data_IF_931374351690
#
_entry.id   IF_931374351690
#
_cell.length_a   1.000
_cell.length_b   1.000
_cell.length_c   1.000
_cell.angle_alpha   90.00
_cell.angle_beta   90.00
_cell.angle_gamma   90.00
#
_symmetry.space_group_name_H-M   'P 1'
#
loop_
_entity.id
_entity.type
_entity.pdbx_description
1 polymer ?
#
# COMPACT_ATOMS: atom_id res chain seq x y z
N UNK A 1 -22.44 1.55 9.04
CA UNK A 1 -21.89 1.05 8.07
C UNK A 1 -20.48 0.34 8.71
N UNK A 2 -20.76 -0.88 8.82
CA UNK A 2 -19.57 -2.06 9.31
C UNK A 2 -18.35 -1.94 8.78
N UNK A 3 -17.29 -1.08 9.39
CA UNK A 3 -15.85 -0.92 8.37
C UNK A 3 -15.40 -1.99 8.13
N UNK A 4 -15.33 -3.18 9.63
CA UNK A 4 -14.76 -4.32 9.54
C UNK A 4 -15.01 -4.93 8.33
N UNK A 5 -16.42 -5.49 7.80
CA UNK A 5 -17.31 -5.60 6.75
C UNK A 5 -16.55 -5.03 5.77
N UNK A 6 -16.48 -3.64 5.21
CA UNK A 6 -16.21 -3.25 4.13
C UNK A 6 -14.54 -3.51 3.73
N UNK A 7 -13.60 -3.56 5.25
CA UNK A 7 -12.16 -3.63 5.10
C UNK A 7 -11.63 -4.89 4.75
N UNK A 8 -12.49 -6.02 5.22
CA UNK A 8 -12.67 -7.23 4.71
C UNK A 8 -12.75 -7.37 3.38
N UNK A 9 -13.91 -7.30 3.01
CA UNK A 9 -14.47 -7.51 1.36
C UNK A 9 -13.04 -7.06 0.54
N UNK A 10 -12.86 -5.61 0.58
CA UNK A 10 -11.63 -4.99 0.03
C UNK A 10 -10.41 -5.34 -0.04
N UNK A 11 -9.99 -6.50 1.56
CA UNK A 11 -8.50 -6.56 1.57
C UNK A 11 -8.85 -8.46 0.47
N UNK A 12 -10.29 -8.69 0.96
CA UNK A 12 -10.45 -10.11 -0.08
C UNK A 12 -9.75 -9.73 -2.02
N UNK A 13 -10.38 -8.52 -1.89
CA UNK A 13 -10.25 -8.12 -3.29
C UNK A 13 -9.22 -7.85 -3.71
N UNK A 14 -8.28 -7.27 -3.06
CA UNK A 14 -7.18 -7.30 -3.46
C UNK A 14 -5.52 -7.90 -3.32
N UNK A 15 -6.14 -9.31 -2.57
CA UNK A 15 -5.40 -10.67 -2.10
C UNK A 15 -5.97 -11.44 -2.50
N UNK A 16 -6.55 -11.61 -3.41
CA UNK A 16 -7.37 -13.01 -4.11
C UNK A 16 -6.42 -14.11 -3.95
N UNK A 17 -5.28 -14.59 -4.14
CA UNK A 17 -4.23 -15.60 -3.72
C UNK A 17 -3.01 -16.14 -2.99
N UNK A 18 -3.71 -14.77 -2.11
CA UNK A 18 -2.67 -14.64 -0.59
C UNK A 18 -3.05 -15.78 0.17
N UNK A 19 -1.96 -16.67 0.77
CA UNK A 19 -2.40 -17.56 2.10
C UNK A 19 -3.61 -17.09 2.96
N UNK A 20 -4.25 -17.71 3.47
CA UNK A 20 -5.31 -17.53 4.51
C UNK A 20 -4.98 -16.73 5.57
N UNK A 21 -4.04 -17.83 6.15
CA UNK A 21 -3.28 -16.87 7.68
C UNK A 21 -2.60 -15.56 7.54
N UNK A 22 -1.86 -15.24 6.18
CA UNK A 22 -1.76 -14.19 6.10
C UNK A 22 -2.40 -13.04 6.33
N UNK A 23 -3.61 -13.03 5.49
CA UNK A 23 -4.45 -12.44 5.13
C UNK A 23 -5.35 -11.55 6.11
N UNK A 24 -5.37 -13.39 6.89
CA UNK A 24 -6.09 -12.72 8.15
C UNK A 24 -5.05 -11.97 8.94
N UNK A 25 -4.41 -11.98 9.54
CA UNK A 25 -2.75 -11.05 10.03
C UNK A 25 -2.86 -9.59 8.82
N UNK A 26 -2.72 -9.97 7.96
CA UNK A 26 -3.12 -8.30 7.64
C UNK A 26 -4.49 -8.03 7.48
N UNK A 27 -5.77 -8.31 7.98
CA UNK A 27 -6.76 -7.99 7.93
C UNK A 27 -6.84 -7.46 9.56
N UNK A 28 -6.14 -8.03 10.05
CA UNK A 28 -6.24 -7.47 11.81
C UNK A 28 -4.91 -6.08 12.12
N UNK A 29 -4.23 -5.87 11.48
CA UNK A 29 -3.24 -5.34 11.40
C UNK A 29 -3.76 -3.60 11.08
N UNK A 30 -4.80 -4.23 9.57
CA UNK A 30 -4.96 -2.94 8.79
C UNK A 30 -6.17 -2.44 9.53
N UNK A 31 -7.27 -3.21 10.09
CA UNK A 31 -8.54 -2.45 11.08
C UNK A 31 -7.52 -2.11 12.18
N UNK A 32 -6.55 -2.58 13.12
CA UNK A 32 -5.75 -1.80 14.11
C UNK A 32 -5.79 -0.44 13.95
N UNK A 33 -4.40 -0.16 12.76
CA UNK A 33 -4.65 0.76 11.84
C UNK A 33 -5.26 2.08 11.73
N UNK A 34 -6.65 1.65 11.13
CA UNK A 34 -7.93 1.87 11.09
C UNK A 34 -8.37 2.60 12.31
N UNK A 35 -8.39 2.30 13.18
CA UNK A 35 -9.01 2.12 14.13
C UNK A 35 -8.47 3.57 15.06
N UNK A 36 -7.27 3.51 15.43
CA UNK A 36 -6.34 4.10 16.12
C UNK A 36 -5.43 5.10 15.42
N UNK A 37 -5.08 5.30 14.43
CA UNK A 37 -4.25 6.13 13.21
C UNK A 37 -2.98 6.23 13.84
N UNK A 38 -2.88 4.93 14.23
CA UNK A 38 -1.27 5.07 14.78
C UNK A 38 -0.38 3.85 13.91
N UNK A 39 0.73 4.01 13.77
CA UNK A 39 1.34 2.71 12.45
C UNK A 39 2.45 2.03 13.41
N UNK A 40 3.01 2.56 14.91
CA UNK A 40 4.09 2.32 15.46
C UNK A 40 3.75 0.65 15.40
N UNK A 41 4.32 -0.32 15.62
CA UNK A 41 4.37 -1.59 15.70
C UNK A 41 3.71 -2.08 17.16
N UNK A 42 3.96 -1.29 18.05
CA UNK A 42 3.57 -1.38 19.51
C UNK A 42 2.22 -1.12 19.50
N UNK A 43 1.96 0.36 19.16
CA UNK A 43 0.27 0.70 19.12
C UNK A 43 -0.90 -0.34 18.19
N UNK A 44 -0.04 -0.76 17.27
CA UNK A 44 -0.79 -1.88 15.75
C UNK A 44 -0.86 -3.14 16.53
N UNK A 45 -0.06 -3.78 17.69
CA UNK A 45 -0.35 -5.00 18.04
C UNK A 45 -1.47 -4.63 19.54
N UNK A 46 -1.10 -3.75 20.25
CA UNK A 46 -2.23 -3.13 21.12
C UNK A 46 -3.60 -2.98 20.97
N UNK A 47 -3.88 -2.72 19.49
CA UNK A 47 -4.82 -2.20 19.08
C UNK A 47 -5.75 -3.37 18.81
N UNK A 48 -4.83 -4.85 18.58
CA UNK A 48 -5.49 -5.86 18.23
C UNK A 48 -6.70 -6.43 19.25
N UNK A 49 -7.97 -6.79 18.82
CA UNK A 49 -9.30 -7.30 19.72
C UNK A 49 -8.76 -8.81 19.74
N UNK A 50 -7.88 -9.48 20.24
CA UNK A 50 -7.82 -10.92 20.86
C UNK A 50 -7.73 -10.80 22.27
N UNK A 51 -7.89 -12.10 22.71
CA UNK A 51 -7.46 -12.71 23.88
C UNK A 51 -5.89 -12.94 24.30
N UNK A 52 -4.98 -12.77 23.69
CA UNK A 52 -3.77 -13.18 23.79
C UNK A 52 -3.05 -12.12 24.29
N UNK A 53 -2.11 -11.98 25.01
CA UNK A 53 -1.39 -11.08 25.91
C UNK A 53 -1.09 -10.19 25.15
N UNK A 54 -0.66 -9.09 25.77
CA UNK A 54 -0.10 -8.24 24.34
C UNK A 54 1.21 -8.27 23.75
N UNK A 55 1.94 -9.07 25.26
CA UNK A 55 3.32 -9.26 24.05
C UNK A 55 3.29 -9.85 22.84
N UNK A 56 2.09 -10.75 22.78
CA UNK A 56 2.30 -11.88 21.25
C UNK A 56 1.37 -11.05 20.48
N UNK A 57 0.25 -10.47 21.07
CA UNK A 57 -0.37 -9.20 20.11
C UNK A 57 1.03 -8.44 19.33
N UNK A 58 1.74 -7.66 19.74
CA UNK A 58 2.88 -6.97 19.18
C UNK A 58 3.78 -7.76 18.84
N UNK A 59 3.84 -9.02 19.07
CA UNK A 59 4.72 -9.89 18.05
C UNK A 59 4.15 -10.12 16.93
N UNK A 60 3.14 -10.51 16.49
CA UNK A 60 1.93 -10.64 15.92
C UNK A 60 2.37 -9.02 14.67
N UNK A 61 2.19 -8.35 15.03
CA UNK A 61 2.35 -7.05 14.01
C UNK A 61 3.86 -6.81 13.58
N UNK A 62 5.02 -7.35 14.55
CA UNK A 62 6.09 -7.02 13.99
C UNK A 62 6.79 -8.24 12.95
N UNK A 63 5.92 -9.49 13.36
CA UNK A 63 5.69 -10.73 12.33
C UNK A 63 5.05 -10.21 11.00
N UNK A 64 4.22 -9.64 10.75
CA UNK A 64 3.54 -9.45 9.75
C UNK A 64 4.61 -8.38 8.98
N UNK A 65 5.12 -7.62 9.55
CA UNK A 65 5.32 -6.10 8.64
C UNK A 65 6.82 -6.52 8.70
N UNK A 66 7.82 -7.72 8.90
CA UNK A 66 8.90 -8.23 8.89
C UNK A 66 8.65 -9.27 7.41
N UNK A 67 7.37 -9.59 7.51
CA UNK A 67 6.97 -10.97 6.72
C UNK A 67 7.48 -10.75 5.13
N UNK A 68 8.57 -11.68 4.61
CA UNK A 68 9.20 -11.73 3.25
C UNK A 68 8.20 -11.55 2.83
N UNK A 69 7.08 -13.45 2.79
CA UNK A 69 6.74 -13.32 1.26
C UNK A 69 5.19 -12.10 1.26
N UNK A 70 4.83 -11.53 2.29
CA UNK A 70 3.99 -10.51 1.91
C UNK A 70 4.58 -9.41 1.03
N UNK A 71 6.31 -8.98 1.33
CA UNK A 71 6.77 -8.47 0.38
C UNK A 71 6.74 -8.89 -1.20
N UNK A 72 7.19 -10.18 -1.38
CA UNK A 72 6.85 -11.11 -2.99
C UNK A 72 5.91 -10.83 -3.70
N UNK A 73 4.90 -10.81 -2.44
CA UNK A 73 3.50 -10.36 -2.93
C UNK A 73 3.09 -8.57 -3.42
N UNK A 74 3.69 -8.31 -2.39
CA UNK A 74 3.25 -6.60 -3.04
C UNK A 74 3.26 -6.40 -4.42
N UNK A 75 3.95 -6.37 -5.67
CA UNK A 75 3.82 -6.00 -7.03
C UNK A 75 1.84 -6.82 -7.01
N UNK A 76 1.83 -7.74 -7.07
CA UNK A 76 0.82 -8.38 -6.99
C UNK A 76 -0.45 -7.58 -6.91
N UNK A 77 -0.14 -7.05 -5.64
CA UNK A 77 -1.36 -6.63 -4.63
C UNK A 77 -1.23 -5.08 -5.01
N UNK A 78 -0.20 -4.19 -5.59
CA UNK A 78 -0.06 -3.23 -6.34
C UNK A 78 -1.40 -3.52 -7.84
N UNK A 79 -0.93 -4.77 -8.39
CA UNK A 79 -1.81 -5.02 -9.50
C UNK A 79 -3.34 -5.08 -8.88
N UNK A 80 -3.34 -5.61 -8.44
CA UNK A 80 -5.07 -5.96 -8.06
C UNK A 80 -5.40 -4.02 -7.52
N UNK A 81 -5.24 -3.28 -6.58
CA UNK A 81 -5.30 -1.94 -6.38
C UNK A 81 -5.79 -1.46 -7.43
N UNK A 82 -4.65 -0.94 -8.74
CA UNK A 82 -5.06 -0.20 -10.02
C UNK A 82 -5.90 -1.19 -10.60
N UNK A 83 -6.11 -2.75 -11.04
CA UNK A 83 -7.48 -2.85 -11.81
C UNK A 83 -8.52 -2.12 -11.02
N UNK A 84 -8.61 -2.52 -9.58
CA UNK A 84 -9.84 -2.35 -8.59
C UNK A 84 -10.08 -0.71 -8.79
N UNK A 85 -9.10 -0.05 -9.13
CA UNK A 85 -9.48 1.81 -9.20
C UNK A 85 -9.10 2.66 -10.01
N UNK A 86 -8.51 1.65 -11.28
CA UNK A 86 -8.06 2.31 -12.88
C UNK A 86 -8.38 1.36 -13.39
N UNK A 87 -9.22 -0.07 -13.71
CA UNK A 87 -9.50 -0.97 -14.43
C UNK A 87 -10.62 0.01 -15.65
N UNK A 88 -11.50 0.47 -15.04
CA UNK A 88 -13.00 0.79 -15.26
C UNK A 88 -12.83 2.08 -16.07
N UNK A 89 -11.50 2.73 -16.30
CA UNK A 89 -11.52 3.89 -17.08
C UNK A 89 -10.48 3.92 -18.35
N UNK A 90 -10.83 3.99 -19.19
CA UNK A 90 -9.54 3.96 -20.46
C UNK A 90 -8.37 5.21 -20.09
N UNK A 91 -8.85 6.40 -19.82
CA UNK A 91 -7.37 7.11 -19.47
C UNK A 91 -7.44 8.17 -18.48
N UNK A 92 -7.07 6.67 -17.26
CA UNK A 92 -6.75 7.75 -15.77
C UNK A 92 -5.62 8.30 -15.73
N UNK A 93 -5.86 10.08 -15.18
CA UNK A 93 -5.19 10.37 -15.01
C UNK A 93 -4.48 10.06 -13.53
N UNK A 94 -2.79 10.22 -13.95
CA UNK A 94 -2.13 9.90 -12.47
C UNK A 94 -0.82 10.98 -12.25
N UNK A 95 -1.22 11.55 -10.96
CA UNK A 95 -0.23 12.12 -10.35
C UNK A 95 1.00 11.75 -9.84
N UNK A 96 2.53 11.89 -10.23
CA UNK A 96 3.34 11.11 -10.17
C UNK A 96 4.13 12.69 -9.45
N UNK A 97 4.60 12.14 -8.15
CA UNK A 97 5.14 13.05 -7.37
C UNK A 97 6.25 12.55 -6.00
N UNK A 98 7.36 13.74 -5.50
CA UNK A 98 8.23 12.82 -4.44
C UNK A 98 7.34 13.59 -3.32
N UNK A 99 7.61 12.99 -2.10
CA UNK A 99 7.46 13.86 -0.42
C UNK A 99 7.97 12.96 0.21
N UNK A 100 8.55 13.70 1.30
CA UNK A 100 9.68 13.56 2.31
C UNK A 100 8.53 12.87 3.36
N UNK A 101 9.29 11.71 3.94
CA UNK A 101 8.60 10.63 4.64
C UNK A 101 9.16 10.60 5.95
N UNK A 102 10.56 11.71 6.93
CA UNK A 102 10.43 12.04 7.80
C UNK A 102 11.33 13.52 7.74
N UNK A 103 10.49 14.14 8.36
CA UNK A 103 11.85 15.89 8.63
C UNK A 103 13.35 15.22 8.09
N UNK A 104 13.93 14.29 9.03
CA UNK A 104 15.36 14.29 8.54
C UNK A 104 15.63 14.17 6.96
N UNK A 105 14.98 14.27 6.07
CA UNK A 105 15.22 13.81 4.77
C UNK A 105 16.10 12.57 4.32
N UNK A 106 16.46 11.55 5.25
CA UNK A 106 17.06 10.25 4.52
C UNK A 106 16.13 9.39 3.39
N UNK A 107 14.88 9.94 3.62
CA UNK A 107 13.94 8.87 3.01
C UNK A 107 12.61 9.65 2.46
N UNK A 108 12.52 9.31 1.18
CA UNK A 108 11.65 10.09 0.22
C UNK A 108 10.55 8.83 -0.22
N UNK A 109 9.21 9.30 -0.41
CA UNK A 109 8.44 8.82 -1.16
C UNK A 109 8.24 9.47 -2.53
N UNK A 110 8.21 8.03 -3.13
CA UNK A 110 8.21 8.34 -4.79
C UNK A 110 6.20 7.79 -5.25
N UNK A 111 5.51 8.18 -5.23
CA UNK A 111 4.04 7.86 -5.62
C UNK A 111 3.41 8.52 -6.42
N UNK A 112 2.73 7.03 -7.48
CA UNK A 112 1.60 7.47 -8.46
C UNK A 112 0.26 7.17 -8.01
N UNK A 113 -0.46 8.21 -7.73
CA UNK A 113 -1.51 8.67 -7.33
C UNK A 113 -2.89 9.09 -8.50
N UNK A 114 -4.07 7.99 -8.74
CA UNK A 114 -5.20 8.51 -9.50
C UNK A 114 -5.45 9.40 -8.75
N UNK A 115 -5.76 10.59 -9.98
CA UNK A 115 -6.48 11.90 -10.20
C UNK A 115 -8.16 11.71 -10.19
N UNK A 116 -8.79 12.38 -8.41
CA UNK A 116 -10.36 11.48 -8.94
C UNK A 116 -10.89 13.10 -7.78
N UNK A 117 -12.28 12.81 -7.69
CA UNK A 117 -12.97 14.31 -6.77
C UNK A 117 -12.53 13.95 -5.44
N UNK A 118 -12.18 14.86 -5.12
CA UNK A 118 -12.02 14.67 -3.19
C UNK A 118 -9.81 14.06 -3.29
N UNK A 119 -10.11 12.86 -2.25
CA UNK A 119 -8.76 12.41 -2.47
C UNK A 119 -8.05 11.46 -3.53
N UNK A 120 -6.93 11.75 -3.79
CA UNK A 120 -6.78 11.07 -4.77
C UNK A 120 -6.12 9.38 -3.74
N UNK A 121 -6.33 8.31 -4.76
CA UNK A 121 -6.00 6.94 -3.99
C UNK A 121 -4.83 6.71 -5.21
N UNK A 122 -3.49 6.16 -4.18
CA UNK A 122 -2.64 5.36 -4.33
C UNK A 122 -2.32 4.09 -5.15
N UNK A 123 -1.72 4.53 -6.24
CA UNK A 123 -1.89 3.43 -7.49
C UNK A 123 -0.39 2.40 -7.06
N UNK A 124 0.46 2.93 -6.72
CA UNK A 124 2.04 2.80 -6.78
C UNK A 124 2.63 3.97 -5.87
N UNK A 125 3.45 2.93 -4.80
CA UNK A 125 4.77 4.00 -4.12
C UNK A 125 5.72 3.19 -3.91
N UNK A 126 6.72 4.01 -4.09
CA UNK A 126 8.56 3.24 -3.50
C UNK A 126 8.98 4.61 -2.43
N UNK A 127 9.88 3.87 -1.59
CA UNK A 127 10.65 4.63 -0.61
C UNK A 127 12.20 4.42 -1.55
N UNK A 128 12.36 5.67 -1.24
CA UNK A 128 13.77 5.94 -1.81
C UNK A 128 14.65 6.56 -0.65
N UNK A 129 16.43 6.65 -0.60
CA UNK A 129 17.01 7.12 -0.09
C UNK A 129 17.28 8.52 -1.03
N UNK A 130 18.32 10.00 0.41
CA UNK A 130 18.80 10.93 -0.59
C UNK A 130 19.48 10.44 -1.97
N UNK A 131 20.27 9.51 -2.15
CA UNK A 131 21.02 8.89 -3.17
C UNK A 131 20.42 8.59 -4.61
N UNK A 132 19.11 8.08 -4.25
CA UNK A 132 18.23 7.66 -5.41
C UNK A 132 17.08 8.45 -5.67
N UNK A 133 16.75 9.91 -4.79
CA UNK A 133 16.31 11.01 -4.95
C UNK A 133 16.48 12.20 -6.22
N UNK A 134 15.17 12.52 -6.86
CA UNK A 134 15.01 13.31 -7.95
C UNK A 134 16.21 12.86 -9.54
N UNK A 135 16.17 11.57 -9.18
CA UNK A 135 17.47 11.20 -9.96
C UNK A 135 16.57 10.25 -11.67
N UNK A 136 16.89 10.95 -12.81
CA UNK A 136 16.27 10.26 -14.27
C UNK A 136 15.91 8.89 -14.09
N UNK A 137 17.13 8.12 -13.81
CA UNK A 137 17.30 6.68 -13.70
C UNK A 137 15.83 5.84 -13.11
N UNK A 138 15.82 6.63 -11.56
CA UNK A 138 15.06 6.22 -10.49
C UNK A 138 13.71 6.34 -11.24
N UNK A 139 13.17 7.47 -11.52
CA UNK A 139 11.89 7.75 -12.15
C UNK A 139 11.77 7.01 -13.55
N UNK A 140 12.79 6.88 -13.76
CA UNK A 140 12.63 5.91 -15.68
C UNK A 140 12.02 4.24 -14.98
N UNK A 141 12.96 3.65 -13.75
CA UNK A 141 12.32 2.88 -13.41
C UNK A 141 11.29 2.43 -12.68
N UNK A 142 10.58 3.85 -12.12
CA UNK A 142 9.52 3.87 -11.22
C UNK A 142 8.34 3.70 -12.27
N UNK A 143 8.58 4.78 -13.40
CA UNK A 143 7.57 4.53 -14.45
C UNK A 143 7.18 3.12 -15.35
N UNK A 144 8.72 2.20 -15.28
CA UNK A 144 8.33 0.76 -16.03
C UNK A 144 7.71 -0.28 -14.76
N UNK A 145 8.18 0.34 -13.75
CA UNK A 145 6.97 -0.49 -12.55
C UNK A 145 5.87 -0.04 -12.88
N UNK A 146 5.62 0.93 -12.58
CA UNK A 146 4.09 1.83 -12.79
C UNK A 146 3.33 0.96 -14.18
N UNK A 147 4.14 0.93 -15.47
CA UNK A 147 3.44 0.00 -16.23
C UNK A 147 3.42 -1.06 -16.28
N UNK A 148 3.93 -2.05 -15.31
CA UNK A 148 3.59 -3.14 -15.34
C UNK A 148 2.64 -3.32 -14.13
N UNK A 149 1.95 -2.63 -13.65
CA UNK A 149 1.25 -2.91 -12.30
C UNK A 149 -0.08 -1.89 -12.91
N UNK A 150 -0.10 -1.34 -14.06
CA UNK A 150 -1.39 -0.82 -14.52
C UNK A 150 -1.92 -1.87 -15.81
N UNK A 151 -3.43 -2.29 -15.86
CA UNK A 151 -3.93 -2.95 -16.67
C UNK A 151 -3.41 -2.28 -17.77
N UNK A 152 -3.35 -3.28 -18.63
CA UNK A 152 -2.98 -3.56 -20.10
C UNK A 152 -3.68 -2.71 -21.02
N UNK A 153 -4.76 -2.24 -20.65
CA UNK A 153 -6.16 -1.75 -22.09
C UNK A 153 -5.95 -0.30 -21.63
N UNK A 154 -4.96 -0.01 -20.53
CA UNK A 154 -4.81 1.61 -19.67
C UNK A 154 -4.11 2.16 -20.21
N UNK A 155 -4.64 3.89 -20.55
CA UNK A 155 -4.08 4.79 -21.47
C UNK A 155 -3.80 5.60 -20.59
N UNK A 156 -2.72 5.68 -19.46
CA UNK A 156 -2.62 6.83 -18.32
C UNK A 156 -2.01 7.74 -18.79
N UNK A 157 -2.76 8.91 -18.73
CA UNK A 157 -2.18 10.56 -18.62
C UNK A 157 -1.02 10.79 -17.18
N UNK A 158 0.17 10.63 -17.17
CA UNK A 158 1.35 10.67 -16.53
C UNK A 158 1.12 12.73 -16.45
N UNK A 159 1.14 12.85 -15.07
CA UNK A 159 1.65 14.24 -14.68
C UNK A 159 2.73 14.47 -13.20
N UNK A 160 3.80 14.81 -13.87
CA UNK A 160 4.96 14.85 -13.17
C UNK A 160 5.40 16.33 -12.47
#
# INVERSE_FOLDING_TARGET
MNVQHILTNFIHAVTPSMHSARRKALQNIVLSASTQQQLTVTSLGRNLDTQAYEKHRIKSADRLLSNTQLFYELPHIYQQLARYFAGYQAQPVILVDWSDLEPGQQFFLLRAALACEGRSITLYEEVHSLATKDKPQTHQQFLRRLHAILPASCKPVIVT
#
